data_IF_161107535235
#
_entry.id   IF_161107535235
#
_cell.length_a   1.000
_cell.length_b   1.000
_cell.length_c   1.000
_cell.angle_alpha   90.00
_cell.angle_beta   90.00
_cell.angle_gamma   90.00
#
_symmetry.space_group_name_H-M   'P 1'
#
loop_
_entity.id
_entity.type
_entity.pdbx_description
1 polymer ?
#
# COMPACT_ATOMS: atom_id res chain seq x y z
N UNK A 1 57.59 -45.21 -1.97
CA UNK A 1 55.98 -45.22 -0.78
C UNK A 1 54.93 -44.07 -2.06
N UNK A 2 54.35 -44.43 -2.50
CA UNK A 2 53.30 -43.80 -3.00
C UNK A 2 52.16 -43.83 -2.53
N UNK A 3 51.83 -42.38 -2.20
CA UNK A 3 50.62 -41.75 -1.91
C UNK A 3 49.24 -41.00 -2.69
N UNK A 4 48.39 -42.16 -2.56
CA UNK A 4 47.49 -41.71 -4.08
C UNK A 4 46.48 -40.47 -3.61
N UNK A 5 46.68 -39.52 -4.02
CA UNK A 5 45.65 -38.47 -4.48
C UNK A 5 44.26 -38.76 -4.97
N UNK A 6 43.55 -39.03 -4.22
CA UNK A 6 41.62 -39.59 -5.49
C UNK A 6 41.70 -38.05 -5.57
N UNK A 7 40.87 -37.44 -7.11
CA UNK A 7 40.10 -36.27 -7.28
C UNK A 7 38.86 -36.50 -6.67
N UNK A 8 38.79 -35.62 -6.18
CA UNK A 8 36.87 -35.64 -5.40
C UNK A 8 36.21 -34.56 -6.66
N UNK A 9 35.41 -35.74 -7.25
CA UNK A 9 33.94 -34.99 -7.96
C UNK A 9 33.48 -33.88 -7.66
N UNK A 10 33.53 -33.04 -8.68
CA UNK A 10 32.74 -31.96 -8.57
C UNK A 10 31.61 -31.99 -8.62
N UNK A 11 30.66 -31.43 -7.24
CA UNK A 11 29.56 -31.81 -7.33
C UNK A 11 29.04 -30.43 -8.35
N UNK A 12 28.78 -30.87 -9.27
CA UNK A 12 27.83 -29.98 -10.12
C UNK A 12 26.42 -29.58 -9.42
N UNK A 13 25.98 -28.60 -8.85
CA UNK A 13 24.68 -27.44 -8.40
C UNK A 13 24.26 -27.64 -9.65
N UNK A 14 23.62 -28.69 -9.81
CA UNK A 14 22.54 -28.64 -10.86
C UNK A 14 21.22 -27.78 -9.91
N UNK A 15 21.35 -25.93 -10.68
CA UNK A 15 20.46 -25.23 -10.07
C UNK A 15 19.15 -25.72 -10.86
N UNK A 16 18.69 -26.06 -9.24
CA UNK A 16 17.33 -26.65 -9.01
C UNK A 16 16.11 -25.64 -9.82
N UNK A 17 15.46 -26.12 -10.47
CA UNK A 17 15.01 -25.14 -11.72
C UNK A 17 13.68 -24.88 -10.67
N UNK A 18 13.45 -24.30 -9.86
CA UNK A 18 12.18 -23.85 -8.92
C UNK A 18 10.83 -24.27 -9.66
N UNK A 19 10.15 -25.30 -8.77
CA UNK A 19 9.09 -25.47 -9.65
C UNK A 19 8.15 -23.98 -9.86
N UNK A 20 7.17 -24.29 -10.60
CA UNK A 20 6.60 -22.76 -11.22
C UNK A 20 5.30 -22.33 -10.12
N UNK A 21 5.74 -21.11 -9.36
CA UNK A 21 4.51 -20.59 -8.86
C UNK A 21 3.18 -20.38 -9.43
N UNK A 22 2.39 -20.91 -8.50
CA UNK A 22 0.18 -20.93 -8.97
C UNK A 22 0.29 -19.65 -9.98
N UNK A 23 0.21 -19.36 -11.82
CA UNK A 23 -0.20 -18.50 -12.22
C UNK A 23 -1.85 -18.48 -11.58
N UNK A 24 -2.22 -16.81 -11.90
CA UNK A 24 -3.99 -16.52 -11.62
C UNK A 24 -4.54 -16.51 -12.63
N UNK A 25 -5.31 -17.34 -13.02
CA UNK A 25 -6.04 -17.27 -14.39
C UNK A 25 -6.72 -16.30 -14.71
N UNK A 26 -7.34 -15.04 -13.56
CA UNK A 26 -7.32 -13.87 -14.39
C UNK A 26 -6.74 -12.91 -14.77
N UNK A 27 -5.29 -13.41 -15.19
CA UNK A 27 -4.54 -12.39 -15.25
C UNK A 27 -3.32 -13.12 -16.68
N UNK A 28 -4.03 -14.02 -17.28
CA UNK A 28 -3.60 -15.28 -18.20
C UNK A 28 -3.47 -14.21 -19.58
N UNK A 29 -4.73 -13.25 -19.94
CA UNK A 29 -4.65 -12.52 -20.76
C UNK A 29 -4.33 -11.06 -20.85
N UNK A 30 -3.21 -10.84 -19.55
CA UNK A 30 -2.77 -9.94 -19.43
C UNK A 30 -0.98 -9.52 -19.78
N UNK A 31 -0.23 -8.58 -20.08
CA UNK A 31 0.88 -8.74 -20.06
C UNK A 31 1.65 -8.18 -19.01
N UNK A 32 2.83 -8.77 -19.24
CA UNK A 32 3.87 -7.96 -17.60
C UNK A 32 3.49 -6.43 -17.43
N UNK A 33 3.85 -5.79 -18.93
CA UNK A 33 3.58 -4.40 -18.62
C UNK A 33 2.45 -3.92 -18.10
N UNK A 34 1.44 -4.62 -18.75
CA UNK A 34 0.31 -4.37 -18.38
C UNK A 34 0.28 -4.07 -16.76
N UNK A 35 0.85 -5.87 -16.06
CA UNK A 35 0.72 -5.86 -14.51
C UNK A 35 1.30 -4.80 -14.06
N UNK A 36 2.67 -4.09 -14.24
CA UNK A 36 2.75 -3.04 -13.82
C UNK A 36 2.40 -1.91 -13.88
N UNK A 37 1.77 -1.22 -14.85
CA UNK A 37 0.71 -0.37 -15.00
C UNK A 37 0.02 -0.48 -13.86
N UNK A 38 -0.84 -1.30 -13.86
CA UNK A 38 -1.75 -1.63 -13.01
C UNK A 38 -1.22 -1.80 -11.16
N UNK A 39 -0.21 -2.12 -10.97
CA UNK A 39 0.56 -2.27 -9.89
C UNK A 39 0.76 -0.77 -9.62
N UNK A 40 1.41 0.01 -10.06
CA UNK A 40 1.74 1.01 -10.39
C UNK A 40 0.21 1.99 -9.79
N UNK A 41 -0.45 1.92 -10.72
CA UNK A 41 -1.92 2.66 -10.15
C UNK A 41 -2.84 2.27 -8.84
N UNK A 42 -2.48 0.60 -8.66
CA UNK A 42 -3.02 0.62 -7.39
C UNK A 42 -2.41 1.01 -6.44
N UNK A 43 -1.49 1.45 -6.73
CA UNK A 43 -0.21 2.17 -5.21
C UNK A 43 -0.41 3.09 -5.02
N UNK A 44 -0.74 4.18 -6.29
CA UNK A 44 -1.08 5.93 -6.35
C UNK A 44 -2.34 5.38 -5.21
N UNK A 45 -3.36 4.52 -5.58
CA UNK A 45 -4.66 4.86 -5.33
C UNK A 45 -4.92 4.04 -3.76
N UNK A 46 -4.14 3.65 -3.35
CA UNK A 46 -3.94 3.00 -1.85
C UNK A 46 -3.21 4.08 -1.09
N UNK A 47 -1.87 4.77 -1.82
CA UNK A 47 -1.43 6.09 -0.86
C UNK A 47 -2.43 7.05 -0.80
N UNK A 48 -3.58 6.61 -1.50
CA UNK A 48 -4.78 8.11 -1.89
C UNK A 48 -5.56 7.86 -0.25
N UNK A 49 -5.98 6.55 -0.62
CA UNK A 49 -6.86 5.82 0.39
C UNK A 49 -5.96 6.08 2.10
N UNK A 50 -5.25 5.98 2.21
CA UNK A 50 -4.24 5.49 3.40
C UNK A 50 -3.60 7.13 3.78
N UNK A 51 -3.60 7.76 2.76
CA UNK A 51 -3.69 9.57 3.40
C UNK A 51 -5.04 10.04 3.88
N UNK A 52 -6.31 10.36 3.56
CA UNK A 52 -7.59 10.41 3.41
C UNK A 52 -7.86 9.71 5.03
N UNK A 53 -7.70 8.30 5.06
CA UNK A 53 -7.81 7.68 6.11
C UNK A 53 -7.47 8.01 7.64
N UNK A 54 -5.34 8.20 7.35
CA UNK A 54 -4.84 9.52 8.48
C UNK A 54 -5.62 10.18 8.67
N UNK A 55 -5.93 11.22 8.11
CA UNK A 55 -6.40 12.63 8.00
C UNK A 55 -7.49 12.15 8.68
N UNK A 56 -8.62 11.92 8.35
CA UNK A 56 -10.19 11.53 8.92
C UNK A 56 -9.63 11.43 10.40
N UNK A 57 -8.99 9.72 10.95
CA UNK A 57 -8.37 9.15 12.11
C UNK A 57 -7.86 10.62 13.28
N UNK A 58 -7.43 10.86 12.26
CA UNK A 58 -6.38 12.39 13.16
C UNK A 58 -7.51 12.64 13.74
N UNK A 59 -8.16 13.42 13.04
CA UNK A 59 -9.59 14.32 13.37
C UNK A 59 -10.72 13.91 14.56
N UNK A 60 -11.10 12.82 14.04
CA UNK A 60 -11.94 11.94 15.38
C UNK A 60 -11.29 11.98 16.54
N UNK A 61 -9.45 12.22 16.30
CA UNK A 61 -8.99 12.13 18.19
C UNK A 61 -8.53 12.93 18.55
N UNK A 62 -8.87 14.19 17.48
CA UNK A 62 -9.27 15.77 18.56
C UNK A 62 -10.23 16.21 18.71
N UNK A 63 -11.44 15.73 18.16
CA UNK A 63 -12.69 15.92 18.60
C UNK A 63 -13.59 15.49 19.79
N UNK A 64 -12.87 13.80 19.83
CA UNK A 64 -12.60 12.95 21.05
C UNK A 64 -11.88 13.55 22.31
N UNK A 65 -10.52 13.89 21.85
CA UNK A 65 -10.14 14.82 22.76
C UNK A 65 -10.41 16.07 23.58
N UNK A 66 -10.80 16.93 22.62
CA UNK A 66 -11.41 18.08 23.30
C UNK A 66 -12.16 17.99 24.24
N UNK A 67 -13.48 17.05 24.21
CA UNK A 67 -14.20 16.85 24.33
C UNK A 67 -14.07 16.02 26.10
N UNK A 68 -13.13 15.72 26.22
CA UNK A 68 -12.29 15.51 27.62
C UNK A 68 -11.27 16.00 28.41
N UNK A 69 -11.34 17.22 27.85
CA UNK A 69 -10.23 18.37 28.58
C UNK A 69 -8.72 18.24 28.67
N UNK A 70 -8.60 17.19 27.48
CA UNK A 70 -7.20 16.74 27.67
C UNK A 70 -6.29 17.42 26.94
N UNK A 71 -5.22 18.08 26.64
CA UNK A 71 -3.94 19.16 26.19
C UNK A 71 -3.84 18.14 24.89
N UNK A 72 -4.70 19.04 23.71
CA UNK A 72 -4.44 18.56 22.36
C UNK A 72 -3.50 18.58 21.43
N UNK A 73 -2.69 19.06 22.28
CA UNK A 73 -0.62 19.28 21.52
C UNK A 73 0.03 17.88 21.78
N UNK A 74 -0.32 17.37 23.48
CA UNK A 74 0.62 16.30 23.49
C UNK A 74 0.33 14.71 22.88
N UNK A 75 -1.21 14.85 22.87
CA UNK A 75 -2.18 14.13 21.96
C UNK A 75 -1.77 13.85 20.42
N UNK A 76 -2.11 14.72 19.76
CA UNK A 76 -1.63 14.94 18.53
C UNK A 76 0.25 14.56 18.22
N UNK A 77 0.97 14.75 19.12
CA UNK A 77 2.27 14.48 19.08
C UNK A 77 2.30 12.71 19.12
N UNK A 78 1.34 12.36 20.06
CA UNK A 78 1.27 10.61 20.45
C UNK A 78 0.88 10.19 18.97
N UNK A 79 -0.21 10.79 18.09
CA UNK A 79 -0.79 10.01 17.28
C UNK A 79 0.02 10.21 16.07
N UNK A 80 0.93 11.41 15.80
CA UNK A 80 1.70 11.76 14.77
C UNK A 80 3.21 10.60 14.83
N UNK A 81 3.51 10.00 16.28
CA UNK A 81 4.36 9.19 16.72
C UNK A 81 3.97 7.63 16.28
N UNK A 82 2.73 7.06 16.56
CA UNK A 82 2.46 6.37 15.88
C UNK A 82 2.38 6.02 14.53
N UNK A 83 2.07 6.72 13.97
CA UNK A 83 2.24 6.65 12.46
C UNK A 83 3.98 6.42 11.70
N UNK A 84 4.75 6.69 12.72
CA UNK A 84 6.49 5.85 12.76
C UNK A 84 6.07 4.82 11.68
N UNK A 85 5.32 4.08 12.93
CA UNK A 85 5.75 2.50 12.77
C UNK A 85 5.41 1.97 11.43
N UNK A 86 4.54 2.61 10.72
CA UNK A 86 4.44 2.68 9.36
C UNK A 86 4.98 3.47 8.14
N UNK A 87 6.11 3.83 8.87
CA UNK A 87 7.07 4.51 8.24
C UNK A 87 8.09 3.58 6.60
N UNK A 88 8.09 2.62 7.18
CA UNK A 88 9.44 1.96 6.96
C UNK A 88 8.45 1.52 4.89
N UNK A 89 7.12 1.88 5.27
CA UNK A 89 6.41 1.96 3.70
C UNK A 89 6.00 3.21 3.35
N UNK A 90 6.55 4.51 4.19
CA UNK A 90 6.30 5.60 3.76
C UNK A 90 7.20 6.55 2.76
N UNK A 91 8.62 5.75 2.41
CA UNK A 91 9.73 5.82 1.28
C UNK A 91 8.68 5.58 0.54
N UNK A 92 8.11 5.02 -0.17
CA UNK A 92 7.04 4.73 -1.70
C UNK A 92 6.09 6.14 -1.53
N UNK A 93 5.52 6.90 -0.93
CA UNK A 93 4.21 8.00 -0.71
C UNK A 93 4.65 8.71 -1.51
N UNK A 94 4.40 8.84 -3.28
CA UNK A 94 4.02 9.88 -3.86
C UNK A 94 3.10 10.89 -3.26
N UNK A 95 3.18 11.75 -3.16
CA UNK A 95 1.98 12.80 -2.36
C UNK A 95 1.60 13.62 -3.79
N UNK A 96 0.50 13.01 -5.01
CA UNK A 96 0.26 13.47 -5.69
C UNK A 96 -1.39 14.08 -5.19
N UNK A 97 -1.51 14.76 -6.05
CA UNK A 97 -2.91 15.35 -5.76
C UNK A 97 -4.38 14.63 -6.60
N UNK A 98 -5.38 14.63 -5.15
CA UNK A 98 -6.60 14.16 -5.37
C UNK A 98 -7.65 14.14 -6.22
N UNK A 99 -7.56 14.08 -7.33
CA UNK A 99 -8.37 14.50 -8.62
C UNK A 99 -9.08 13.05 -9.31
N UNK A 100 -8.59 11.63 -8.75
CA UNK A 100 -8.92 10.78 -9.57
C UNK A 100 -9.26 9.87 -8.14
N UNK A 101 -9.88 9.64 -7.26
CA UNK A 101 -10.15 8.71 -5.80
C UNK A 101 -11.83 8.12 -6.50
N UNK A 102 -12.35 7.25 -7.03
CA UNK A 102 -13.37 6.69 -7.09
C UNK A 102 -14.36 6.70 -5.89
N UNK A 103 -15.51 6.59 -6.29
CA UNK A 103 -16.66 7.38 -5.22
C UNK A 103 -16.93 6.64 -3.97
N UNK A 104 -15.92 7.03 -2.67
CA UNK A 104 -15.74 7.12 -1.72
C UNK A 104 -16.44 8.14 -1.33
N UNK A 105 -16.95 8.52 0.03
CA UNK A 105 -17.81 9.68 0.25
C UNK A 105 -16.88 10.99 0.05
N UNK A 106 -17.75 11.77 -0.23
CA UNK A 106 -17.53 13.39 -0.61
C UNK A 106 -16.54 13.64 0.84
N UNK A 107 -15.14 13.52 0.80
CA UNK A 107 -14.27 13.26 2.28
C UNK A 107 -13.59 14.41 2.06
N UNK A 108 -14.18 15.39 0.87
CA UNK A 108 -13.53 16.74 0.84
C UNK A 108 -14.81 17.49 1.68
N UNK A 109 -16.19 17.41 1.11
CA UNK A 109 -17.04 18.20 2.11
C UNK A 109 -17.46 17.69 3.30
N UNK A 110 -17.09 16.58 3.81
CA UNK A 110 -17.06 15.86 4.96
C UNK A 110 -15.91 17.12 6.14
N UNK A 111 -14.62 16.76 5.11
CA UNK A 111 -13.27 17.45 5.99
C UNK A 111 -13.79 18.99 5.87
N UNK A 112 -14.56 19.99 4.77
CA UNK A 112 -14.78 21.44 5.08
C UNK A 112 -16.02 21.28 6.30
N UNK A 113 -16.70 20.79 6.73
CA UNK A 113 -17.53 20.67 7.86
C UNK A 113 -16.75 21.41 9.02
N UNK A 114 -17.75 22.38 9.25
CA UNK A 114 -16.60 23.22 10.73
C UNK A 114 -17.68 22.35 12.02
N UNK A 115 -16.53 22.24 12.69
CA UNK A 115 -17.24 21.84 14.25
C UNK A 115 -18.45 23.22 14.55
N UNK A 116 -19.64 22.68 14.82
CA UNK A 116 -19.99 23.64 15.77
C UNK A 116 -19.89 22.89 17.41
N UNK A 117 -20.40 24.26 18.42
CA UNK A 117 -19.68 24.16 19.51
C UNK A 117 -20.82 22.95 20.38
N UNK A 118 -22.19 22.85 19.91
CA UNK A 118 -22.80 22.54 20.53
C UNK A 118 -22.72 20.60 20.57
N UNK A 119 -23.04 19.61 21.76
CA UNK A 119 -22.76 18.39 21.90
C UNK A 119 -23.72 17.19 20.66
N UNK A 120 -24.42 17.90 19.63
CA UNK A 120 -25.69 16.74 19.04
C UNK A 120 -24.73 17.20 17.94
N UNK A 121 -24.09 18.10 17.48
CA UNK A 121 -23.88 18.39 16.31
C UNK A 121 -22.54 17.72 15.77
N UNK A 122 -21.26 17.87 17.16
CA UNK A 122 -20.24 17.09 17.08
C UNK A 122 -20.21 15.91 17.24
N UNK A 123 -21.51 15.28 17.52
CA UNK A 123 -21.53 13.23 17.70
C UNK A 123 -22.36 12.76 16.59
N UNK A 124 -23.11 13.75 16.01
CA UNK A 124 -23.31 13.93 14.32
C UNK A 124 -22.00 13.63 12.97
N UNK A 125 -21.21 14.70 13.24
CA UNK A 125 -19.86 14.67 12.70
C UNK A 125 -18.60 13.82 13.57
N UNK A 126 -19.02 13.22 14.44
CA UNK A 126 -17.85 11.77 15.06
C UNK A 126 -18.22 10.88 14.49
N UNK A 127 -19.99 10.64 13.87
CA UNK A 127 -20.85 9.85 13.29
C UNK A 127 -20.08 9.42 11.71
N UNK A 128 -20.59 10.64 10.93
CA UNK A 128 -19.87 10.83 9.75
C UNK A 128 -18.48 10.45 9.57
N UNK A 129 -17.99 11.03 10.47
CA UNK A 129 -16.47 10.34 10.39
C UNK A 129 -16.28 9.41 10.42
N UNK A 130 -16.48 8.51 11.38
CA UNK A 130 -16.19 7.11 11.77
C UNK A 130 -17.08 6.48 10.50
N UNK A 131 -17.88 6.50 9.92
CA UNK A 131 -18.79 5.93 8.79
C UNK A 131 -17.56 5.77 7.84
N UNK A 132 -17.39 7.22 7.50
CA UNK A 132 -16.34 7.05 6.02
C UNK A 132 -14.61 6.51 6.46
N UNK A 133 -14.52 6.38 7.57
CA UNK A 133 -13.37 5.51 7.98
C UNK A 133 -13.65 4.28 7.91
N UNK A 134 -14.67 3.63 8.20
CA UNK A 134 -14.71 2.26 7.86
C UNK A 134 -15.10 1.65 6.46
N UNK A 135 -15.27 2.64 5.65
CA UNK A 135 -15.76 2.71 4.08
C UNK A 135 -14.20 2.53 3.71
N UNK A 136 -13.51 3.55 3.69
CA UNK A 136 -11.85 3.65 3.61
C UNK A 136 -10.96 2.72 3.97
N UNK A 137 -11.26 2.37 5.27
CA UNK A 137 -10.80 1.07 5.73
C UNK A 137 -10.94 -0.55 4.79
N UNK A 138 -12.38 -0.66 4.59
CA UNK A 138 -12.97 -1.82 3.65
C UNK A 138 -12.20 -1.23 2.34
N UNK A 139 -12.39 -0.30 1.71
CA UNK A 139 -11.81 0.00 0.43
C UNK A 139 -10.35 -0.23 0.50
N UNK A 140 -9.49 0.39 1.41
CA UNK A 140 -8.01 -0.32 1.11
C UNK A 140 -7.76 -1.33 1.04
N UNK A 141 -8.90 -2.25 2.32
CA UNK A 141 -8.48 -3.88 2.01
C UNK A 141 -8.42 -4.74 0.89
N UNK A 142 -9.59 -3.88 -0.07
CA UNK A 142 -9.82 -4.67 -1.56
C UNK A 142 -8.45 -4.09 -2.28
N UNK A 143 -8.15 -2.73 -2.10
CA UNK A 143 -6.86 -2.34 -2.80
C UNK A 143 -5.84 -3.42 -2.03
N UNK A 144 -5.68 -3.75 -0.75
CA UNK A 144 -4.33 -4.76 -0.62
C UNK A 144 -4.68 -6.14 -1.70
N UNK A 145 -6.03 -6.66 -1.67
CA UNK A 145 -6.02 -7.88 -1.86
C UNK A 145 -5.57 -7.95 -3.61
N UNK A 146 -6.01 -6.87 -4.36
CA UNK A 146 -5.79 -6.65 -5.74
C UNK A 146 -4.72 -6.49 -5.59
N UNK A 147 -3.64 -5.56 -4.96
CA UNK A 147 -2.03 -5.51 -5.29
C UNK A 147 -1.76 -6.54 -5.07
N UNK A 148 -1.86 -7.54 -3.95
CA UNK A 148 -0.91 -8.62 -3.39
C UNK A 148 -1.35 -9.51 -4.58
N UNK A 149 -2.55 -9.63 -5.52
CA UNK A 149 -3.17 -10.71 -6.64
C UNK A 149 -1.73 -10.68 -8.07
N UNK A 150 -1.66 -9.46 -8.20
CA UNK A 150 -0.98 -8.42 -9.37
C UNK A 150 0.27 -8.65 -8.69
N UNK A 151 0.98 -8.34 -7.86
CA UNK A 151 2.24 -8.50 -7.40
C UNK A 151 2.15 -10.05 -7.14
N UNK A 152 2.30 -11.47 -6.74
CA UNK A 152 2.51 -12.67 -6.88
C UNK A 152 2.20 -13.09 -8.46
N UNK A 153 1.71 -12.30 -9.39
CA UNK A 153 1.50 -12.77 -10.64
C UNK A 153 2.81 -12.38 -11.39
N UNK A 154 3.10 -10.85 -11.13
CA UNK A 154 4.68 -10.24 -11.28
C UNK A 154 5.80 -11.39 -11.00
N UNK A 155 5.65 -11.72 -9.92
CA UNK A 155 6.62 -13.08 -9.11
C UNK A 155 6.79 -13.95 -10.03
N UNK A 156 5.77 -14.44 -10.36
CA UNK A 156 5.25 -15.71 -10.85
C UNK A 156 5.96 -16.06 -12.52
N UNK A 157 5.22 -14.38 -13.15
CA UNK A 157 6.11 -14.45 -14.49
C UNK A 157 7.61 -14.22 -14.08
N UNK A 158 8.26 -13.44 -13.54
CA UNK A 158 9.82 -13.14 -12.98
C UNK A 158 10.77 -14.27 -12.92
N UNK A 159 9.62 -15.32 -12.15
CA UNK A 159 10.42 -16.77 -11.97
C UNK A 159 10.02 -17.80 -13.22
N UNK A 160 9.42 -17.41 -14.04
CA UNK A 160 9.27 -18.07 -15.15
C UNK A 160 10.22 -17.66 -16.33
N UNK A 161 10.28 -16.42 -16.48
CA UNK A 161 11.17 -16.05 -17.57
C UNK A 161 11.85 -14.00 -16.16
N UNK A 162 12.73 -14.32 -16.05
CA UNK A 162 13.81 -13.65 -15.48
C UNK A 162 14.32 -12.21 -16.33
N UNK A 163 14.38 -12.28 -17.71
CA UNK A 163 14.80 -11.36 -18.72
C UNK A 163 13.43 -10.57 -18.73
N UNK A 164 12.65 -10.64 -18.40
CA UNK A 164 11.47 -9.93 -18.17
C UNK A 164 11.77 -8.92 -17.14
N UNK A 165 12.37 -8.67 -16.08
CA UNK A 165 12.44 -8.46 -14.89
C UNK A 165 13.86 -7.02 -15.16
N UNK A 166 14.64 -7.85 -15.96
CA UNK A 166 15.76 -6.91 -16.48
C UNK A 166 15.90 -5.92 -17.58
N UNK A 167 14.46 -6.36 -18.16
CA UNK A 167 14.07 -5.26 -19.21
C UNK A 167 13.16 -4.01 -18.93
N UNK A 168 12.56 -3.97 -17.69
CA UNK A 168 12.35 -3.08 -16.50
C UNK A 168 12.80 -2.21 -16.17
N UNK A 169 14.30 -2.25 -15.61
CA UNK A 169 15.64 -1.76 -15.43
C UNK A 169 16.35 -1.11 -16.32
N UNK A 170 16.63 -1.88 -17.82
CA UNK A 170 16.58 -1.01 -18.41
C UNK A 170 15.98 -0.03 -19.28
N UNK A 171 14.44 0.26 -19.21
CA UNK A 171 14.00 0.73 -19.53
C UNK A 171 13.89 2.30 -18.77
N UNK A 172 13.50 2.06 -17.52
CA UNK A 172 14.12 2.84 -16.38
C UNK A 172 15.53 4.07 -16.65
N UNK A 173 16.25 3.63 -16.61
CA UNK A 173 17.50 3.75 -17.36
C UNK A 173 17.71 4.70 -18.85
N UNK A 174 17.08 4.06 -19.46
CA UNK A 174 17.10 5.03 -20.79
C UNK A 174 16.47 6.21 -20.78
N UNK A 175 15.25 6.25 -19.94
CA UNK A 175 14.76 7.60 -19.48
C UNK A 175 14.97 9.23 -18.86
N UNK A 176 16.05 8.62 -17.89
CA UNK A 176 17.24 9.35 -18.04
C UNK A 176 18.35 9.90 -18.65
#
# INVERSE_FOLDING_TARGET
MASGVSPKSGSTGETSASAPLPRDPRFDAVSVEELRVMRTGLNDEESKVSYWRRLIQARIDVIESNHTGAEPMEQLARLLADAKSSHRRVAALSVGPVDDVPPLPDLAALWRRVLDVDDESRLALLSDLRAAEEELSAYRKDLHERLDGVTAELIARYREDPQMALLAVEERLGEA
#
